data_IF_203610974995
#
_entry.id   IF_203610974995
#
_cell.length_a   1.000
_cell.length_b   1.000
_cell.length_c   1.000
_cell.angle_alpha   90.00
_cell.angle_beta   90.00
_cell.angle_gamma   90.00
#
_symmetry.space_group_name_H-M   'P 1'
#
loop_
_entity.id
_entity.type
_entity.pdbx_description
1 polymer ?
#
# COMPACT_ATOMS: atom_id res chain seq x y z
N UNK A 1 33.24 34.57 -25.36
CA UNK A 1 33.35 35.38 -23.93
C UNK A 1 31.78 36.14 -23.57
N UNK A 2 31.22 35.05 -23.06
CA UNK A 2 29.33 35.84 -22.82
C UNK A 2 29.94 36.42 -21.80
N UNK A 3 28.91 37.61 -22.00
CA UNK A 3 28.81 38.83 -21.08
C UNK A 3 28.50 38.62 -19.84
N UNK A 4 29.17 38.54 -18.70
CA UNK A 4 28.17 38.48 -17.19
C UNK A 4 27.02 39.26 -17.17
N UNK A 5 26.59 40.35 -17.70
CA UNK A 5 25.33 40.97 -18.29
C UNK A 5 23.81 40.31 -18.85
N UNK A 6 24.67 39.10 -19.79
CA UNK A 6 23.39 38.34 -20.12
C UNK A 6 22.93 37.51 -19.66
N UNK A 7 23.44 36.54 -18.62
CA UNK A 7 22.85 35.37 -17.60
C UNK A 7 21.93 36.11 -16.51
N UNK A 8 22.63 37.21 -15.99
CA UNK A 8 21.27 37.75 -15.55
C UNK A 8 19.82 38.45 -15.95
N UNK A 9 19.80 38.25 -17.09
CA UNK A 9 18.91 39.28 -18.13
C UNK A 9 18.11 37.86 -18.17
N UNK A 10 18.88 36.53 -19.05
CA UNK A 10 18.17 35.49 -19.35
C UNK A 10 17.31 35.01 -18.09
N UNK A 11 17.90 35.50 -16.80
CA UNK A 11 17.55 34.38 -15.64
C UNK A 11 16.39 35.07 -14.75
N UNK A 12 16.22 36.38 -15.10
CA UNK A 12 14.93 37.30 -14.97
C UNK A 12 13.81 37.11 -16.14
N UNK A 13 13.98 36.87 -17.25
CA UNK A 13 13.28 36.60 -18.23
C UNK A 13 12.50 35.49 -18.05
N UNK A 14 13.24 34.31 -17.54
CA UNK A 14 12.75 32.65 -17.42
C UNK A 14 11.51 32.83 -15.86
N UNK A 15 12.23 33.71 -14.95
CA UNK A 15 11.28 33.58 -13.87
C UNK A 15 9.65 34.37 -14.36
N UNK A 16 9.55 34.54 -15.47
CA UNK A 16 8.34 35.69 -15.67
C UNK A 16 7.58 34.60 -16.75
N UNK A 17 7.62 33.51 -16.60
CA UNK A 17 6.47 32.47 -17.32
C UNK A 17 6.34 32.67 -18.62
N UNK A 18 6.57 33.43 -19.52
CA UNK A 18 6.56 33.48 -20.96
C UNK A 18 7.57 33.24 -21.81
N UNK A 19 8.99 32.86 -21.36
CA UNK A 19 10.26 32.59 -22.06
C UNK A 19 9.76 32.05 -23.32
N UNK A 20 10.30 32.34 -24.44
CA UNK A 20 10.39 31.49 -25.77
C UNK A 20 11.63 31.40 -26.04
N UNK A 21 12.65 31.01 -24.86
CA UNK A 21 14.00 31.06 -25.13
C UNK A 21 13.98 29.54 -25.55
N UNK A 22 14.67 28.86 -27.17
CA UNK A 22 14.67 27.72 -27.81
C UNK A 22 15.50 26.92 -26.75
N UNK A 23 15.53 25.87 -26.61
CA UNK A 23 16.47 24.51 -25.67
C UNK A 23 17.53 24.59 -26.17
N UNK A 24 18.20 24.77 -27.11
CA UNK A 24 19.79 25.05 -27.41
C UNK A 24 20.12 26.38 -27.13
N UNK A 25 20.09 27.09 -26.45
CA UNK A 25 20.48 28.24 -25.72
C UNK A 25 20.58 28.25 -24.45
N UNK A 26 19.95 26.85 -23.72
CA UNK A 26 20.54 27.33 -21.73
C UNK A 26 21.61 26.32 -21.74
N UNK A 27 21.95 26.94 -20.60
CA UNK A 27 23.52 26.51 -20.17
C UNK A 27 23.28 25.26 -19.26
N UNK A 28 23.89 24.25 -19.49
CA UNK A 28 24.45 23.14 -19.28
C UNK A 28 23.92 22.92 -17.67
N UNK A 29 22.92 22.01 -17.27
CA UNK A 29 22.33 22.31 -15.94
C UNK A 29 23.38 21.54 -14.59
N UNK A 30 24.23 21.10 -15.62
CA UNK A 30 25.87 20.51 -14.43
C UNK A 30 26.81 21.88 -14.26
N UNK A 31 27.00 22.43 -15.39
CA UNK A 31 27.48 24.08 -15.09
C UNK A 31 26.74 24.99 -14.28
N UNK A 32 25.49 24.91 -13.81
CA UNK A 32 24.41 25.72 -12.80
C UNK A 32 24.36 25.18 -11.70
N UNK A 33 24.62 23.57 -11.49
CA UNK A 33 25.02 23.31 -10.14
C UNK A 33 26.03 23.74 -9.01
N UNK A 34 26.94 23.50 -10.39
CA UNK A 34 28.76 23.96 -9.87
C UNK A 34 28.92 25.41 -9.51
N UNK A 35 27.81 26.23 -9.68
CA UNK A 35 27.58 28.09 -9.49
C UNK A 35 26.98 27.85 -8.40
N UNK A 36 25.93 27.18 -7.86
CA UNK A 36 25.17 26.87 -6.85
C UNK A 36 23.89 27.28 -7.05
N UNK A 37 23.43 27.34 -8.48
CA UNK A 37 22.45 28.14 -9.10
C UNK A 37 21.58 26.84 -9.29
N UNK A 38 20.50 26.33 -8.50
CA UNK A 38 18.93 25.44 -8.85
C UNK A 38 18.06 26.37 -9.85
N UNK A 39 17.44 25.52 -10.78
CA UNK A 39 16.83 25.89 -11.44
C UNK A 39 15.65 24.44 -11.46
N UNK A 40 14.78 24.20 -12.41
CA UNK A 40 13.97 23.32 -12.36
C UNK A 40 14.86 22.00 -13.36
N UNK A 41 15.31 22.36 -14.15
CA UNK A 41 16.23 21.69 -15.25
C UNK A 41 17.50 20.80 -14.47
N UNK A 42 18.24 21.92 -13.55
CA UNK A 42 18.77 21.20 -12.43
C UNK A 42 18.26 20.34 -11.50
N UNK A 43 17.42 20.28 -11.07
CA UNK A 43 16.56 19.43 -10.20
C UNK A 43 16.30 18.23 -10.78
N UNK A 44 16.11 18.62 -12.22
CA UNK A 44 15.43 17.19 -12.67
C UNK A 44 16.64 16.33 -13.03
N UNK A 45 17.66 17.24 -13.53
CA UNK A 45 18.94 16.48 -13.88
C UNK A 45 19.46 15.64 -12.60
N UNK A 46 19.89 16.85 -11.88
CA UNK A 46 19.99 15.59 -10.45
C UNK A 46 19.27 14.60 -9.85
N UNK A 47 18.16 14.75 -10.00
CA UNK A 47 16.87 13.40 -9.94
C UNK A 47 17.38 12.41 -10.58
N UNK A 48 17.30 12.51 -11.97
CA UNK A 48 18.27 11.51 -12.91
C UNK A 48 19.48 10.56 -12.84
N UNK A 49 20.31 11.36 -11.93
CA UNK A 49 21.83 11.05 -11.46
C UNK A 49 21.55 9.72 -10.48
N UNK A 50 20.16 9.62 -9.57
CA UNK A 50 19.70 9.09 -8.77
C UNK A 50 18.62 8.80 -8.65
N UNK A 51 17.63 7.79 -9.99
CA UNK A 51 16.81 7.70 -9.84
C UNK A 51 16.23 6.48 -9.19
N UNK A 52 15.25 7.36 -8.02
CA UNK A 52 14.92 6.39 -6.71
C UNK A 52 13.89 5.38 -7.49
N UNK A 53 14.54 4.13 -6.29
CA UNK A 53 14.05 2.87 -6.52
C UNK A 53 12.42 2.88 -6.32
N UNK A 54 11.52 2.81 -7.45
CA UNK A 54 10.10 2.99 -6.99
C UNK A 54 9.81 2.05 -6.21
N UNK A 55 8.71 2.31 -5.09
CA UNK A 55 8.89 1.58 -3.71
C UNK A 55 7.77 0.49 -4.22
N UNK A 56 8.06 -0.76 -3.67
CA UNK A 56 7.67 -1.93 -3.75
C UNK A 56 5.77 -1.73 -4.13
N UNK A 57 5.41 -2.35 -5.24
CA UNK A 57 3.60 -2.36 -5.12
C UNK A 57 2.87 -2.82 -4.00
N UNK A 58 2.67 -2.50 -3.45
CA UNK A 58 1.45 -3.47 -2.24
C UNK A 58 0.61 -4.07 -3.38
N UNK A 59 0.46 -5.24 -3.89
CA UNK A 59 -0.27 -5.87 -4.12
C UNK A 59 -1.47 -6.05 -3.02
N UNK A 60 -2.56 -5.52 -3.30
CA UNK A 60 -3.84 -5.72 -2.25
C UNK A 60 -4.10 -7.21 -2.27
N UNK A 61 -4.40 -7.82 -1.30
CA UNK A 61 -4.63 -9.23 -0.97
C UNK A 61 -5.45 -9.93 -1.63
N UNK A 62 -5.63 -11.25 -2.43
CA UNK A 62 -6.25 -11.54 -3.63
C UNK A 62 -7.90 -11.92 -2.99
N UNK A 63 -8.64 -11.37 -3.34
CA UNK A 63 -10.52 -11.59 -2.74
C UNK A 63 -10.57 -12.68 -2.78
N UNK A 64 -10.58 -13.56 -3.94
CA UNK A 64 -10.67 -14.86 -4.09
C UNK A 64 -10.31 -15.53 -3.23
N UNK A 65 -8.74 -16.07 -2.41
CA UNK A 65 -8.62 -16.37 -1.37
C UNK A 65 -9.05 -16.56 -0.03
N UNK A 66 -9.67 -15.22 0.34
CA UNK A 66 -10.40 -15.11 1.35
C UNK A 66 -12.04 -15.90 0.99
N UNK A 67 -12.56 -15.47 0.06
CA UNK A 67 -13.70 -15.94 -0.51
C UNK A 67 -13.52 -17.65 0.04
N UNK A 68 -12.71 -18.55 -0.72
CA UNK A 68 -12.09 -19.94 -0.57
C UNK A 68 -11.94 -20.18 1.67
N UNK A 69 -11.19 -19.37 1.81
CA UNK A 69 -10.78 -19.70 3.31
C UNK A 69 -12.01 -19.14 4.15
N UNK A 70 -12.85 -18.47 3.77
CA UNK A 70 -14.40 -18.42 4.41
C UNK A 70 -15.56 -20.06 4.33
N UNK A 71 -15.50 -20.47 2.81
CA UNK A 71 -16.26 -21.46 2.41
C UNK A 71 -15.49 -22.92 2.95
N UNK A 72 -14.51 -22.67 3.27
CA UNK A 72 -13.64 -24.04 3.62
C UNK A 72 -13.86 -24.09 5.54
N UNK A 73 -13.75 -22.80 6.43
CA UNK A 73 -14.55 -22.85 7.79
C UNK A 73 -15.48 -22.93 7.86
N UNK A 74 -16.78 -22.71 6.51
CA UNK A 74 -18.16 -22.70 7.07
C UNK A 74 -18.19 -24.74 6.49
N UNK A 75 -17.64 -25.06 5.73
CA UNK A 75 -17.93 -25.90 6.03
C UNK A 75 -17.78 -27.31 6.92
N UNK A 76 -15.83 -27.01 7.35
CA UNK A 76 -15.67 -27.85 8.80
C UNK A 76 -16.77 -27.24 10.01
N UNK A 77 -17.25 -25.83 9.96
CA UNK A 77 -18.41 -25.58 10.87
C UNK A 77 -19.51 -26.68 10.83
N UNK A 78 -20.00 -27.03 9.91
CA UNK A 78 -20.90 -27.49 9.15
C UNK A 78 -21.01 -29.42 9.35
N UNK A 79 -19.49 -29.41 9.24
CA UNK A 79 -19.04 -31.16 9.53
C UNK A 79 -19.43 -31.35 11.49
N UNK A 80 -19.12 -30.09 12.12
CA UNK A 80 -18.38 -30.47 12.91
C UNK A 80 -19.83 -30.65 13.85
N UNK A 81 -21.37 -29.76 13.72
CA UNK A 81 -22.00 -29.90 14.00
C UNK A 81 -22.71 -31.04 13.83
N UNK A 82 -22.60 -31.35 12.43
CA UNK A 82 -23.07 -33.00 11.75
C UNK A 82 -22.79 -34.24 13.05
N UNK A 83 -21.35 -34.45 13.03
CA UNK A 83 -20.73 -34.98 14.00
C UNK A 83 -21.33 -35.09 15.50
N UNK A 84 -21.56 -33.63 16.13
CA UNK A 84 -22.18 -33.67 17.20
C UNK A 84 -23.68 -34.20 17.38
N UNK A 85 -24.17 -33.91 16.08
CA UNK A 85 -25.75 -34.36 16.51
C UNK A 85 -25.72 -35.73 16.40
N UNK A 86 -24.65 -36.41 15.89
CA UNK A 86 -24.47 -38.24 15.06
C UNK A 86 -24.38 -38.98 16.76
N UNK A 87 -23.28 -38.01 17.55
CA UNK A 87 -22.49 -38.24 18.28
C UNK A 87 -23.93 -38.40 19.80
N UNK A 88 -24.79 -36.98 19.57
CA UNK A 88 -26.23 -36.71 20.92
C UNK A 88 -27.27 -38.27 20.39
N UNK A 89 -27.62 -38.53 18.74
CA UNK A 89 -28.34 -39.83 18.65
C UNK A 89 -27.87 -40.85 19.21
N UNK A 90 -26.81 -41.22 19.06
CA UNK A 90 -26.11 -42.79 19.48
C UNK A 90 -25.72 -42.53 20.93
N UNK A 91 -25.60 -41.25 21.50
CA UNK A 91 -25.47 -41.43 23.06
C UNK A 91 -25.89 -40.40 23.33
N UNK A 92 -27.42 -40.37 23.84
CA UNK A 92 -28.18 -39.25 24.17
C UNK A 92 -28.12 -39.23 25.94
N UNK A 93 -27.41 -39.62 26.75
CA UNK A 93 -27.75 -39.64 28.28
C UNK A 93 -26.31 -39.00 28.22
N UNK A 94 -24.61 -39.97 27.50
CA UNK A 94 -23.75 -39.05 28.09
C UNK A 94 -23.81 -37.73 27.13
N UNK A 95 -24.28 -37.34 26.03
CA UNK A 95 -24.01 -35.90 25.25
C UNK A 95 -25.13 -34.83 26.07
N UNK A 96 -26.37 -35.26 26.49
CA UNK A 96 -26.89 -34.68 27.37
C UNK A 96 -25.85 -34.54 29.14
N UNK A 97 -25.68 -34.69 29.80
CA UNK A 97 -24.59 -34.62 30.62
C UNK A 97 -22.82 -33.84 30.14
N UNK A 98 -22.56 -33.85 28.88
CA UNK A 98 -21.49 -33.06 28.33
C UNK A 98 -22.25 -31.89 27.76
N UNK A 99 -23.57 -31.72 27.21
CA UNK A 99 -23.94 -30.38 26.82
C UNK A 99 -24.57 -29.31 28.78
N UNK A 100 -25.29 -30.45 29.26
CA UNK A 100 -25.16 -29.58 30.44
C UNK A 100 -24.26 -28.90 31.46
N UNK A 101 -22.84 -30.07 31.30
CA UNK A 101 -21.84 -29.53 31.45
C UNK A 101 -21.13 -28.14 30.62
N UNK A 102 -20.94 -28.40 29.68
CA UNK A 102 -20.72 -27.35 28.90
C UNK A 102 -21.64 -26.06 28.87
N UNK A 103 -22.39 -26.22 29.34
CA UNK A 103 -23.24 -25.43 29.95
C UNK A 103 -22.77 -24.45 30.99
N UNK A 104 -22.79 -25.01 32.31
CA UNK A 104 -22.21 -24.59 33.04
C UNK A 104 -20.89 -24.26 32.97
N UNK A 105 -20.08 -24.41 32.58
CA UNK A 105 -18.58 -23.73 31.80
C UNK A 105 -19.11 -22.39 31.11
N UNK A 106 -19.52 -21.99 30.28
CA UNK A 106 -19.88 -20.89 29.78
C UNK A 106 -20.19 -19.94 30.09
N UNK A 107 -20.74 -20.31 31.57
CA UNK A 107 -21.43 -19.30 32.53
C UNK A 107 -22.66 -18.94 32.07
N UNK A 108 -23.34 -17.73 33.61
CA UNK A 108 -24.75 -17.17 32.77
C UNK A 108 -24.75 -15.48 32.08
N UNK A 109 -23.78 -15.11 31.56
CA UNK A 109 -23.48 -14.42 30.70
C UNK A 109 -24.27 -14.56 28.86
N UNK A 110 -24.40 -15.72 28.84
CA UNK A 110 -24.46 -16.75 27.85
C UNK A 110 -25.69 -17.50 27.36
N UNK A 111 -26.99 -17.61 28.39
CA UNK A 111 -28.01 -18.08 28.46
C UNK A 111 -28.68 -17.01 28.23
N UNK A 112 -29.55 -17.41 27.36
CA UNK A 112 -30.49 -16.65 25.93
C UNK A 112 -31.92 -16.87 26.27
#
# INVERSE_FOLDING_TARGET
>A
MVSRKSIREAFMQQARGVSSVLREGRPDPKALVERGIQTRETIDWQASLHPETPAPAMHPPNQLLRQVALEAKRAEHRARIRSLRENFRQRPEEARRDFDTARDYRGPEHER
#
